data_IF_411130144028
#
_entry.id   IF_411130144028
#
_cell.length_a   1.000
_cell.length_b   1.000
_cell.length_c   1.000
_cell.angle_alpha   90.00
_cell.angle_beta   90.00
_cell.angle_gamma   90.00
#
_symmetry.space_group_name_H-M   'P 1'
#
loop_
_entity.id
_entity.type
_entity.pdbx_description
1 polymer ?
#
# COMPACT_ATOMS: atom_id res chain seq x y z
N UNK A 1 4.67 20.76 -5.03
CA UNK A 1 5.34 20.15 -3.76
C UNK A 1 6.35 19.64 -4.32
N UNK A 2 7.34 19.00 -3.80
CA UNK A 2 8.32 18.94 -3.70
C UNK A 2 8.92 17.06 -3.20
N UNK A 3 9.53 16.54 -4.54
CA UNK A 3 9.89 15.37 -4.61
C UNK A 3 10.85 14.66 -3.46
N UNK A 4 11.02 15.63 -2.26
CA UNK A 4 11.31 14.99 -1.34
C UNK A 4 10.19 15.08 -0.07
N UNK A 5 8.58 15.31 -0.59
CA UNK A 5 8.02 15.40 0.42
C UNK A 5 6.62 13.93 0.20
N UNK A 6 6.84 13.91 -0.94
CA UNK A 6 6.52 12.28 -1.29
C UNK A 6 6.77 10.93 -1.41
N UNK A 7 5.95 9.70 -0.86
CA UNK A 7 6.38 9.17 -0.61
C UNK A 7 5.80 7.59 -1.83
N UNK A 8 6.48 7.53 -2.67
CA UNK A 8 6.32 6.53 -3.94
C UNK A 8 5.94 5.29 -3.43
N UNK A 9 4.79 5.07 -3.69
CA UNK A 9 3.76 4.03 -3.45
C UNK A 9 4.52 3.15 -4.70
N UNK A 10 4.92 1.59 -4.30
CA UNK A 10 5.05 0.71 -5.61
C UNK A 10 4.40 -0.68 -5.36
N UNK A 11 4.35 -0.68 -4.04
CA UNK A 11 2.82 -1.88 -3.98
C UNK A 11 2.08 -1.78 -2.71
N UNK A 12 1.16 -2.80 -2.45
CA UNK A 12 0.06 -2.46 -1.42
C UNK A 12 -0.14 -3.87 -1.14
N UNK A 13 -0.83 -4.18 0.17
CA UNK A 13 -1.58 -5.55 0.49
C UNK A 13 -2.45 -5.10 1.07
N UNK A 14 -3.12 -6.18 1.53
CA UNK A 14 -4.81 -5.79 2.13
C UNK A 14 -5.23 -7.15 3.31
N UNK A 15 -5.15 -7.22 4.18
CA UNK A 15 -5.29 -8.31 4.73
C UNK A 15 -6.58 -8.17 6.22
N UNK A 16 -7.65 -9.33 6.45
CA UNK A 16 -9.03 -8.77 7.45
C UNK A 16 -7.81 -8.63 8.47
N UNK A 17 -7.73 -8.52 9.49
CA UNK A 17 -7.28 -8.73 10.66
C UNK A 17 -8.25 -8.38 12.13
N UNK A 18 -9.80 -8.04 11.58
CA UNK A 18 -10.63 -8.07 12.40
C UNK A 18 -12.01 -7.95 11.48
N UNK A 19 -13.11 -9.12 11.66
CA UNK A 19 -14.24 -9.31 11.18
C UNK A 19 -15.39 -8.20 12.10
N UNK A 20 -16.05 -7.65 11.51
CA UNK A 20 -17.36 -6.79 11.37
C UNK A 20 -18.15 -7.00 10.43
N UNK A 21 -19.72 -6.62 11.04
CA UNK A 21 -21.16 -6.86 10.42
C UNK A 21 -21.17 -6.25 9.05
N UNK A 22 -20.09 -4.68 8.94
CA UNK A 22 -20.07 -3.89 8.52
C UNK A 22 -18.31 -4.01 7.63
N UNK A 23 -17.64 -2.73 7.26
CA UNK A 23 -16.61 -3.36 6.69
C UNK A 23 -15.47 -3.98 7.78
N UNK A 24 -15.29 -4.58 7.51
CA UNK A 24 -14.43 -5.03 8.30
C UNK A 24 -12.87 -4.29 8.80
N UNK A 25 -12.01 -4.42 10.15
CA UNK A 25 -10.61 -4.05 10.08
C UNK A 25 -9.62 -4.22 9.06
N UNK A 26 -9.23 -3.97 8.14
CA UNK A 26 -8.21 -4.52 7.56
C UNK A 26 -6.95 -3.63 7.51
N UNK A 27 -5.72 -4.35 7.63
CA UNK A 27 -4.16 -3.95 7.58
C UNK A 27 -3.80 -3.72 6.19
N UNK A 28 -3.42 -2.44 5.74
CA UNK A 28 -3.10 -2.02 4.97
C UNK A 28 -1.45 -1.95 4.83
N UNK A 29 -0.56 -2.54 3.96
CA UNK A 29 0.47 -2.71 3.86
C UNK A 29 1.41 -2.03 2.77
N UNK A 30 1.76 -1.25 2.96
CA UNK A 30 2.31 0.14 1.78
C UNK A 30 4.00 -0.23 1.80
N UNK A 31 4.23 -0.43 0.02
CA UNK A 31 5.86 -0.77 -0.08
C UNK A 31 6.07 0.80 -0.59
N UNK A 32 6.89 1.29 0.09
CA UNK A 32 7.51 2.92 -0.50
C UNK A 32 9.03 2.90 -0.77
N UNK A 33 8.93 3.51 -1.78
CA UNK A 33 10.99 4.06 -2.50
C UNK A 33 11.04 5.14 -1.39
N UNK A 34 12.43 5.44 -0.77
CA UNK A 34 13.13 5.98 -0.06
C UNK A 34 14.44 6.72 -1.42
N UNK A 35 14.11 8.12 -1.45
CA UNK A 35 14.69 8.70 -3.04
C UNK A 35 16.16 8.55 -2.69
N UNK A 36 16.37 9.01 -1.37
CA UNK A 36 17.94 9.12 -0.82
C UNK A 36 18.80 8.29 -0.75
N UNK A 37 18.19 7.37 -0.78
CA UNK A 37 19.01 6.09 -0.80
C UNK A 37 19.33 5.34 -2.34
N UNK A 38 18.63 6.00 -3.58
CA UNK A 38 18.71 5.98 -5.03
C UNK A 38 20.15 6.47 -5.19
N UNK A 39 20.22 7.45 -4.81
CA UNK A 39 21.69 8.35 -5.09
C UNK A 39 23.11 7.57 -4.27
N UNK A 40 23.02 6.41 -3.88
CA UNK A 40 24.25 5.87 -3.16
C UNK A 40 24.45 4.80 -3.69
N UNK A 41 23.52 4.77 -4.91
CA UNK A 41 24.45 3.54 -5.72
C UNK A 41 25.91 3.26 -6.37
N UNK A 42 26.97 4.24 -5.60
CA UNK A 42 27.82 3.95 -5.77
C UNK A 42 29.23 3.01 -4.51
N UNK A 43 28.26 2.46 -3.85
CA UNK A 43 29.31 1.54 -2.70
C UNK A 43 27.97 0.35 -2.47
N UNK A 44 28.73 -0.50 -2.15
CA UNK A 44 28.55 -2.14 -2.29
C UNK A 44 27.89 -1.90 -0.49
N UNK A 45 26.65 -2.10 -0.78
CA UNK A 45 25.36 -2.33 0.92
C UNK A 45 24.54 -2.72 0.03
N UNK A 46 24.26 -3.71 -0.32
CA UNK A 46 22.54 -4.80 -0.19
C UNK A 46 21.40 -4.56 1.10
N UNK A 47 20.94 -3.05 1.45
CA UNK A 47 20.23 -2.29 2.23
C UNK A 47 19.00 -2.01 0.94
N UNK A 48 17.51 -2.77 1.22
CA UNK A 48 16.41 -2.32 0.67
C UNK A 48 16.68 -0.91 0.50
N UNK A 49 15.90 -0.62 -1.07
CA UNK A 49 16.22 0.97 -0.90
C UNK A 49 14.16 1.62 -0.94
N UNK A 50 13.58 0.31 0.17
CA UNK A 50 12.46 0.43 0.35
C UNK A 50 12.17 0.67 1.54
N UNK A 51 10.57 0.80 1.89
CA UNK A 51 10.43 0.75 3.37
C UNK A 51 8.82 0.40 3.56
N UNK A 52 8.56 -0.70 4.12
CA UNK A 52 7.25 -1.07 4.76
C UNK A 52 6.41 -0.09 5.76
N UNK A 53 5.48 0.38 5.24
CA UNK A 53 4.44 1.51 6.34
C UNK A 53 3.27 0.42 6.38
N UNK A 54 2.86 0.38 7.38
CA UNK A 54 1.06 -0.27 7.64
C UNK A 54 0.38 0.52 8.39
N UNK A 55 -1.09 0.13 8.34
CA UNK A 55 -1.91 0.62 9.22
C UNK A 55 -3.59 0.01 9.09
N UNK A 56 -3.77 -0.40 10.35
CA UNK A 56 -5.47 -0.82 11.01
C UNK A 56 -6.05 0.36 10.57
N UNK A 57 -7.06 -0.05 9.74
CA UNK A 57 -8.10 0.93 9.79
C UNK A 57 -9.60 -0.08 8.85
N UNK A 58 -10.96 0.54 8.91
CA UNK A 58 -12.03 0.29 8.43
C UNK A 58 -12.41 0.73 6.89
N UNK A 59 -11.48 1.59 6.62
CA UNK A 59 -11.49 2.51 5.32
C UNK A 59 -9.43 2.14 5.03
N UNK A 60 -9.44 2.51 3.27
CA UNK A 60 -8.16 2.12 2.80
C UNK A 60 -8.01 4.45 2.87
N UNK A 61 -8.87 4.75 2.85
CA UNK A 61 -8.59 6.24 3.02
C UNK A 61 -7.84 6.59 4.32
N UNK A 62 -8.39 5.99 5.36
CA UNK A 62 -8.23 6.05 6.81
C UNK A 62 -6.72 5.68 7.26
N UNK A 63 -6.50 3.95 6.37
CA UNK A 63 -4.92 3.81 6.77
C UNK A 63 -3.91 4.89 5.90
N UNK A 64 -4.40 5.52 4.68
CA UNK A 64 -3.15 6.36 3.99
C UNK A 64 -3.34 7.46 5.09
N UNK A 65 -4.20 7.90 5.27
CA UNK A 65 -4.11 9.34 6.61
C UNK A 65 -3.45 9.18 7.72
N UNK A 66 -3.90 7.84 8.34
CA UNK A 66 -2.54 7.16 9.58
C UNK A 66 -1.38 7.14 8.71
N UNK A 67 -0.97 6.52 7.87
CA UNK A 67 0.62 6.53 7.49
C UNK A 67 1.07 8.13 7.14
N UNK A 68 0.38 8.64 6.09
CA UNK A 68 0.80 9.66 5.98
C UNK A 68 1.39 10.93 7.42
N UNK A 69 0.06 10.67 8.20
CA UNK A 69 0.73 11.50 9.59
C UNK A 69 1.93 10.58 10.56
N UNK A 70 2.48 9.47 10.27
CA UNK A 70 3.55 8.64 10.54
C UNK A 70 4.90 8.97 10.66
N UNK A 71 4.44 9.33 8.95
CA UNK A 71 6.03 9.03 8.40
C UNK A 71 6.27 11.12 7.70
N UNK A 72 5.38 11.37 7.73
CA UNK A 72 5.35 13.24 7.52
C UNK A 72 5.68 13.46 6.05
N UNK A 73 4.86 12.52 5.10
CA UNK A 73 4.97 12.33 3.77
C UNK A 73 3.52 12.06 3.14
N UNK A 74 3.05 12.77 2.05
CA UNK A 74 2.09 11.85 1.17
C UNK A 74 2.55 10.74 0.24
N UNK A 75 1.55 9.78 0.64
CA UNK A 75 1.67 8.72 -0.17
C UNK A 75 1.21 8.66 -1.41
N UNK A 76 2.34 8.87 -2.74
CA UNK A 76 2.13 9.33 -4.03
C UNK A 76 2.24 7.31 -4.92
N UNK A 77 0.97 7.15 -5.56
CA UNK A 77 0.62 6.01 -6.06
C UNK A 77 0.78 5.95 -7.27
N UNK A 78 1.11 7.17 -8.17
CA UNK A 78 1.28 7.02 -9.96
C UNK A 78 2.03 5.84 -10.55
N UNK A 79 2.74 5.44 -9.12
CA UNK A 79 3.68 4.19 -9.60
C UNK A 79 3.27 2.62 -9.20
N UNK A 80 2.53 2.74 -8.46
CA UNK A 80 1.84 1.76 -8.10
C UNK A 80 2.36 0.36 -8.91
N UNK A 81 2.35 -0.98 -8.85
CA UNK A 81 2.34 -2.27 -9.85
C UNK A 81 1.66 -2.99 -9.46
N UNK A 82 1.60 -3.23 -8.57
CA UNK A 82 0.86 -4.42 -7.38
C UNK A 82 -0.18 -4.46 -6.25
N UNK A 83 -1.03 -4.97 -6.05
CA UNK A 83 -1.53 -4.70 -5.10
C UNK A 83 -2.17 -6.20 -4.96
N UNK A 84 -1.90 -6.68 -3.42
CA UNK A 84 -2.16 -8.35 -3.10
C UNK A 84 -3.27 -8.03 -1.66
N UNK A 85 -4.09 -9.04 -2.31
CA UNK A 85 -5.12 -9.08 -1.27
C UNK A 85 -5.07 -10.64 -0.57
N UNK A 86 -5.22 -11.03 0.60
CA UNK A 86 -5.33 -12.28 1.23
C UNK A 86 -6.73 -13.02 0.80
N UNK A 87 -6.78 -14.44 0.97
CA UNK A 87 -8.01 -15.00 -0.02
C UNK A 87 -9.21 -14.66 0.79
N UNK A 88 -8.65 -14.37 2.42
CA UNK A 88 -9.83 -13.77 3.56
C UNK A 88 -10.56 -12.92 3.42
N UNK A 89 -9.77 -11.45 2.92
CA UNK A 89 -9.75 -10.21 2.77
C UNK A 89 -11.37 -10.30 1.36
N UNK A 90 -10.81 -10.79 0.60
CA UNK A 90 -11.90 -11.11 -0.90
C UNK A 90 -13.08 -12.50 -0.34
N UNK A 91 -13.00 -12.30 0.80
CA UNK A 91 -14.44 -13.36 1.46
C UNK A 91 -15.93 -12.15 1.21
N UNK A 92 -15.32 -11.21 1.78
CA UNK A 92 -16.16 -10.06 2.14
C UNK A 92 -16.53 -9.18 0.42
N UNK A 93 -17.63 -8.91 0.28
CA UNK A 93 -17.82 -8.36 -1.07
C UNK A 93 -17.65 -7.29 -1.27
N UNK A 94 -17.14 -6.20 -0.47
CA UNK A 94 -17.24 -5.00 -0.70
C UNK A 94 -15.77 -4.27 -0.54
N UNK A 95 -15.04 -5.55 -0.13
CA UNK A 95 -13.47 -5.12 0.26
C UNK A 95 -12.89 -5.03 -1.23
N UNK A 96 -13.29 -5.69 -2.12
CA UNK A 96 -12.32 -5.43 -3.32
C UNK A 96 -13.30 -4.12 -3.91
N UNK A 97 -13.71 -3.86 -4.40
CA UNK A 97 -14.65 -2.25 -4.85
C UNK A 97 -14.15 -1.60 -4.25
N UNK A 98 -14.10 -1.50 -2.80
CA UNK A 98 -14.03 0.12 -1.93
C UNK A 98 -12.66 0.00 -1.92
N UNK A 99 -11.46 -0.72 -1.98
CA UNK A 99 -9.80 -0.74 -1.73
C UNK A 99 -9.72 -0.07 -3.27
N UNK A 100 -10.38 -0.74 -4.07
CA UNK A 100 -10.01 -0.34 -6.02
C UNK A 100 -10.48 1.36 -6.00
N UNK A 101 -11.48 1.21 -5.78
CA UNK A 101 -12.22 2.72 -5.72
C UNK A 101 -11.26 3.86 -5.06
N UNK A 102 -10.65 3.87 -4.32
CA UNK A 102 -9.92 4.51 -3.97
C UNK A 102 -8.45 4.71 -4.78
N UNK A 103 -8.24 3.62 -5.67
CA UNK A 103 -7.04 3.59 -6.54
C UNK A 103 -7.07 3.90 -7.67
N UNK A 104 -9.14 4.41 -8.33
CA UNK A 104 -8.77 4.43 -9.80
C UNK A 104 -9.41 6.19 -9.41
N UNK A 105 -9.81 6.55 -8.15
CA UNK A 105 -10.50 7.74 -8.51
C UNK A 105 -9.34 8.94 -8.48
N UNK A 106 -8.21 8.51 -8.95
CA UNK A 106 -7.00 9.45 -8.86
C UNK A 106 -6.81 9.42 -10.62
N UNK A 107 -6.81 10.53 -11.25
CA UNK A 107 -6.69 10.08 -12.80
C UNK A 107 -5.30 9.79 -12.87
N UNK A 108 -4.31 10.37 -12.03
CA UNK A 108 -2.66 9.99 -11.99
C UNK A 108 -2.75 7.94 -12.07
N UNK A 109 -3.56 7.69 -11.51
CA UNK A 109 -3.22 6.35 -11.08
C UNK A 109 -3.44 5.44 -12.97
N UNK A 110 -2.37 4.47 -12.97
CA UNK A 110 -2.23 3.58 -13.91
C UNK A 110 -2.76 2.52 -13.84
N UNK A 111 -3.64 1.85 -15.45
CA UNK A 111 -4.49 1.01 -15.86
C UNK A 111 -3.81 -0.25 -15.64
N UNK A 112 -2.80 -0.26 -15.33
CA UNK A 112 -2.06 -1.15 -15.72
C UNK A 112 -1.22 -2.38 -14.09
N UNK A 113 -2.10 -1.83 -12.62
CA UNK A 113 -1.73 -2.45 -11.34
C UNK A 113 -2.21 -4.18 -12.03
N UNK A 114 -1.36 -4.56 -11.07
CA UNK A 114 -1.41 -6.58 -11.53
C UNK A 114 -2.10 -6.22 -9.69
N UNK A 115 -3.16 -7.11 -10.13
CA UNK A 115 -3.98 -8.11 -9.02
C UNK A 115 -2.93 -9.11 -8.64
N UNK A 116 -2.82 -9.70 -7.19
CA UNK A 116 -2.87 -11.35 -7.22
C UNK A 116 -3.88 -11.58 -5.62
N UNK A 117 -3.89 -12.35 -5.29
CA UNK A 117 -3.92 -13.15 -4.31
C UNK A 117 -3.63 -13.90 -3.31
N UNK A 118 -3.04 -13.97 -1.80
CA UNK A 118 -2.19 -14.90 -1.43
C UNK A 118 -3.03 -16.04 -0.73
N UNK A 119 -2.78 -16.92 -0.65
CA UNK A 119 -3.42 -17.96 0.62
C UNK A 119 -2.91 -17.17 1.91
N UNK A 120 -3.56 -16.93 2.50
CA UNK A 120 -3.64 -17.05 4.17
C UNK A 120 -2.61 -15.45 4.02
N UNK A 121 -2.75 -15.15 5.53
CA UNK A 121 -1.85 -14.10 5.93
C UNK A 121 -0.70 -13.13 4.95
N UNK A 122 -0.50 -12.31 4.01
CA UNK A 122 0.28 -11.33 3.66
C UNK A 122 0.86 -10.32 4.38
N UNK A 123 2.34 -11.01 5.03
CA UNK A 123 2.18 -9.93 6.39
C UNK A 123 3.24 -8.84 6.14
N UNK A 124 3.87 -8.72 4.51
CA UNK A 124 4.29 -8.09 3.99
C UNK A 124 4.41 -7.60 2.48
N UNK A 125 4.60 -6.90 2.01
CA UNK A 125 5.24 -6.60 0.38
C UNK A 125 6.51 -6.76 0.43
N UNK A 126 6.99 -7.03 -0.23
CA UNK A 126 8.54 -7.07 -1.15
C UNK A 126 8.75 -7.86 -2.62
N UNK A 127 8.49 -6.54 -3.32
CA UNK A 127 8.95 -6.95 -4.59
C UNK A 127 10.58 -6.23 -4.98
#
# INVERSE_FOLDING_TARGET
>A
MEIEERGFVVGASYDIVKEKKSNPIMKGTYQMVLPSKLAQQGGKGAGNNYINVSAKADSVFEQIRIIAKKISRELFFPHIQVIIFSEKSLSNPNVLQNTLDVHIRDHEMRRNIRLFVSRGYFGGVAF
#
